data_IF_161749259877
#
_entry.id   IF_161749259877
#
_cell.length_a   1.000
_cell.length_b   1.000
_cell.length_c   1.000
_cell.angle_alpha   90.00
_cell.angle_beta   90.00
_cell.angle_gamma   90.00
#
_symmetry.space_group_name_H-M   'P 1'
#
loop_
_entity.id
_entity.type
_entity.pdbx_description
1 polymer ?
#
# COMPACT_ATOMS: atom_id res chain seq x y z
N UNK A 1 -6.24 28.22 -6.13
CA UNK A 1 -6.88 27.29 -5.33
C UNK A 1 -5.95 26.25 -4.16
N UNK A 2 -6.04 26.94 -2.80
CA UNK A 2 -5.37 25.29 -2.12
C UNK A 2 -5.92 24.23 -2.41
N UNK A 3 -5.35 23.27 -2.53
CA UNK A 3 -5.84 21.96 -2.79
C UNK A 3 -6.23 21.37 -0.98
N UNK A 4 -7.47 21.10 -1.14
CA UNK A 4 -8.08 20.51 0.19
C UNK A 4 -6.90 19.71 0.71
N UNK A 5 -6.45 19.53 1.06
CA UNK A 5 -5.99 18.48 2.27
C UNK A 5 -7.28 17.09 2.76
N UNK A 6 -8.02 16.97 1.94
CA UNK A 6 -9.32 15.51 2.26
C UNK A 6 -8.12 15.11 3.39
N UNK A 7 -8.28 15.21 4.52
CA UNK A 7 -7.62 14.17 5.85
C UNK A 7 -8.49 13.13 6.02
N UNK A 8 -8.76 12.17 5.08
CA UNK A 8 -9.55 11.29 5.11
C UNK A 8 -9.66 11.13 6.46
N UNK A 9 -10.89 11.30 7.29
CA UNK A 9 -11.47 11.14 9.03
C UNK A 9 -11.87 9.86 9.15
N UNK A 10 -11.78 9.25 8.32
CA UNK A 10 -12.53 7.76 8.23
C UNK A 10 -11.58 7.04 7.40
N UNK A 11 -10.19 6.66 7.31
CA UNK A 11 -9.54 5.44 6.81
C UNK A 11 -9.31 4.64 7.29
N UNK A 12 -9.82 3.03 7.14
CA UNK A 12 -9.73 1.88 7.58
C UNK A 12 -7.98 1.26 7.10
N UNK A 13 -7.48 0.91 8.12
CA UNK A 13 -6.14 0.18 7.92
C UNK A 13 -6.32 -1.34 7.41
N UNK A 14 -5.97 -1.31 6.24
CA UNK A 14 -5.63 -3.35 5.98
C UNK A 14 -4.24 -3.76 6.12
N UNK A 15 -4.21 -4.78 7.09
CA UNK A 15 -2.81 -4.68 8.05
C UNK A 15 -2.39 -6.01 7.81
N UNK A 16 -1.66 -6.51 6.71
CA UNK A 16 -0.91 -7.94 5.85
C UNK A 16 0.57 -8.35 6.70
N UNK A 17 0.72 -9.44 6.88
CA UNK A 17 2.46 -10.21 7.41
C UNK A 17 2.66 -10.18 6.16
N UNK A 18 4.34 -9.71 6.03
CA UNK A 18 5.02 -9.53 5.14
C UNK A 18 5.09 -10.97 4.04
N UNK A 19 5.18 -11.91 5.04
CA UNK A 19 5.59 -13.32 5.07
C UNK A 19 4.88 -14.05 3.53
N UNK A 20 3.56 -13.47 3.99
CA UNK A 20 2.17 -13.83 3.03
C UNK A 20 1.71 -12.56 2.32
N UNK A 21 2.32 -11.93 1.69
CA UNK A 21 1.94 -10.93 1.12
C UNK A 21 2.88 -11.01 -0.16
N UNK A 22 1.58 -11.24 -1.15
CA UNK A 22 2.21 -11.12 -2.77
C UNK A 22 2.05 -9.57 -2.96
N UNK A 23 2.49 -8.65 -3.98
CA UNK A 23 2.57 -7.93 -4.56
C UNK A 23 3.85 -7.59 -5.57
N UNK A 24 3.15 -7.10 -6.52
CA UNK A 24 3.62 -6.77 -7.88
C UNK A 24 4.40 -5.29 -7.52
N UNK A 25 5.98 -4.85 -8.19
CA UNK A 25 6.32 -3.56 -7.77
C UNK A 25 5.97 -2.82 -9.21
N UNK A 26 5.43 -1.96 -8.97
CA UNK A 26 4.88 -1.02 -10.00
C UNK A 26 5.64 0.31 -10.31
N UNK A 27 6.36 0.88 -9.31
CA UNK A 27 7.83 2.15 -9.19
C UNK A 27 8.64 1.23 -8.44
N UNK A 28 9.93 1.62 -8.20
CA UNK A 28 10.89 1.12 -7.18
C UNK A 28 11.77 2.57 -7.19
N UNK A 29 12.69 2.74 -5.94
CA UNK A 29 13.34 3.37 -5.48
C UNK A 29 14.43 2.65 -4.65
N UNK A 30 15.51 3.33 -5.02
CA UNK A 30 16.60 2.25 -4.15
C UNK A 30 16.64 0.66 -3.80
N UNK A 31 16.07 -0.14 -4.97
CA UNK A 31 15.37 -1.28 -4.85
C UNK A 31 14.49 -1.41 -3.88
N UNK A 32 13.41 -0.73 -3.56
CA UNK A 32 12.48 -0.63 -2.37
C UNK A 32 11.38 -0.24 -3.23
N UNK A 33 10.35 -1.15 -3.11
CA UNK A 33 9.07 -0.69 -4.49
C UNK A 33 8.23 -0.20 -3.58
N UNK A 34 7.94 1.69 -3.93
CA UNK A 34 7.55 2.67 -3.47
C UNK A 34 6.12 2.90 -4.15
N UNK A 35 5.25 2.09 -5.30
CA UNK A 35 4.41 1.53 -5.37
C UNK A 35 3.92 0.25 -6.12
N UNK A 36 3.26 -0.42 -5.57
CA UNK A 36 3.03 -1.20 -5.50
C UNK A 36 0.88 -1.69 -5.75
N UNK A 37 1.28 -3.01 -6.38
CA UNK A 37 -0.74 -3.69 -6.42
C UNK A 37 -0.57 -5.04 -6.20
N UNK A 38 -1.80 -5.38 -5.53
CA UNK A 38 -1.95 -6.30 -4.60
C UNK A 38 -3.23 -6.84 -4.86
N UNK A 39 -3.68 -8.39 -4.43
CA UNK A 39 -5.13 -8.75 -4.37
C UNK A 39 -5.39 -8.06 -3.22
N UNK A 40 -7.17 -7.16 -3.35
CA UNK A 40 -7.25 -6.73 -2.33
C UNK A 40 -9.35 -7.22 -2.72
N UNK A 41 -9.67 -8.06 -2.50
CA UNK A 41 -11.44 -7.84 -2.56
C UNK A 41 -12.20 -7.72 -1.49
N UNK A 42 -12.04 -8.01 -0.33
CA UNK A 42 -12.54 -7.50 1.04
C UNK A 42 -13.40 -6.00 0.52
N UNK A 43 -14.61 -6.05 0.50
CA UNK A 43 -15.39 -4.80 -0.07
C UNK A 43 -15.59 -3.89 1.43
N UNK A 44 -14.52 -4.06 2.36
CA UNK A 44 -14.71 -3.26 3.67
C UNK A 44 -13.55 -2.29 3.08
N UNK A 45 -12.82 -2.11 2.42
CA UNK A 45 -11.48 -1.34 1.65
C UNK A 45 -12.00 -0.67 1.18
N UNK A 46 -11.71 0.65 0.79
CA UNK A 46 -12.04 1.45 -0.50
C UNK A 46 -10.71 2.57 -0.40
N UNK A 47 -10.38 3.07 -1.74
CA UNK A 47 -9.35 4.14 -2.03
C UNK A 47 -9.31 5.42 -0.90
N UNK A 48 -8.22 5.49 -0.31
CA UNK A 48 -8.24 6.04 0.62
C UNK A 48 -7.83 5.77 2.55
N UNK A 49 -8.37 4.34 2.00
CA UNK A 49 -7.44 3.84 3.27
C UNK A 49 -5.65 3.33 3.14
N UNK A 50 -5.48 2.56 4.39
CA UNK A 50 -3.89 2.64 4.55
C UNK A 50 -3.88 1.08 4.14
N UNK A 51 -2.30 0.49 3.55
CA UNK A 51 -1.85 -0.35 3.32
C UNK A 51 -0.80 -0.18 4.72
N UNK A 52 -0.93 -1.36 5.70
CA UNK A 52 0.70 -1.35 6.21
C UNK A 52 0.94 -2.88 6.06
N UNK A 53 1.93 -2.74 5.91
CA UNK A 53 2.37 -4.48 5.75
C UNK A 53 3.32 -4.68 7.12
N UNK A 54 3.76 -5.80 7.36
CA UNK A 54 4.45 -5.85 8.77
C UNK A 54 5.10 -7.27 8.61
N UNK A 55 6.60 -7.03 9.20
CA UNK A 55 7.61 -8.12 9.26
C UNK A 55 8.06 -7.97 11.02
N UNK A 56 6.90 -9.18 11.43
CA UNK A 56 7.04 -8.95 13.11
C UNK A 56 6.58 -7.78 12.97
N UNK A 57 6.95 -7.01 13.91
CA UNK A 57 6.48 -5.70 14.53
C UNK A 57 6.94 -4.54 14.32
N UNK A 58 7.98 -4.69 13.08
CA UNK A 58 8.42 -3.67 12.22
C UNK A 58 7.13 -3.54 11.37
N UNK A 59 7.65 -2.18 10.51
CA UNK A 59 6.69 -1.61 9.25
C UNK A 59 7.24 -1.63 8.15
N UNK A 60 7.09 -2.46 7.12
CA UNK A 60 7.97 -2.37 5.99
C UNK A 60 7.47 -1.72 5.04
N UNK A 61 5.91 -1.51 4.63
CA UNK A 61 5.49 -0.27 3.92
C UNK A 61 4.06 -0.06 4.92
N UNK A 62 4.04 1.73 4.17
CA UNK A 62 3.01 2.67 5.04
C UNK A 62 2.46 3.42 3.77
N UNK A 63 1.31 2.63 3.09
CA UNK A 63 1.11 3.38 2.06
C UNK A 63 -0.21 3.65 1.86
N UNK A 64 -0.98 4.92 1.65
CA UNK A 64 -2.15 4.80 1.28
C UNK A 64 -2.84 3.95 0.04
N UNK A 65 -3.87 3.87 -0.34
CA UNK A 65 -4.72 2.96 -0.91
C UNK A 65 -4.98 3.61 -2.03
N UNK A 66 -4.55 4.18 -3.45
CA UNK A 66 -5.31 5.20 -4.11
C UNK A 66 -6.04 4.76 -4.95
N UNK A 67 -6.46 3.71 -5.38
CA UNK A 67 -7.43 3.29 -6.25
C UNK A 67 -7.60 1.42 -6.25
N UNK A 68 -8.85 0.88 -5.98
CA UNK A 68 -9.31 -0.41 -6.05
C UNK A 68 -10.03 -0.77 -7.69
N UNK A 69 -9.79 -2.02 -8.00
CA UNK A 69 -10.50 -2.30 -9.37
C UNK A 69 -10.05 -3.31 -9.71
N UNK A 70 -11.59 -4.25 -10.27
CA UNK A 70 -11.02 -5.64 -10.55
C UNK A 70 -10.51 -7.21 -9.50
N UNK A 71 -10.79 -6.28 -7.88
CA UNK A 71 -10.02 -7.07 -6.69
C UNK A 71 -8.70 -6.63 -6.40
N UNK A 72 -8.02 -5.79 -7.64
CA UNK A 72 -6.76 -5.24 -7.33
C UNK A 72 -6.93 -3.92 -6.75
N UNK A 73 -6.33 -3.54 -5.47
CA UNK A 73 -5.86 -2.68 -4.98
C UNK A 73 -4.30 -1.90 -5.26
N UNK A 74 -3.91 -0.55 -5.60
CA UNK A 74 -3.18 -0.38 -5.88
C UNK A 74 -2.44 0.86 -4.78
N UNK A 75 -1.49 0.87 -4.12
CA UNK A 75 -1.06 1.90 -2.94
C UNK A 75 0.34 2.24 -2.95
N UNK A 76 1.12 3.37 -2.46
CA UNK A 76 1.89 3.98 -2.73
C UNK A 76 2.43 4.60 -1.43
N UNK A 77 4.07 4.23 -1.18
CA UNK A 77 4.86 4.63 0.19
C UNK A 77 6.15 4.82 -0.36
N UNK A 78 6.63 6.53 -0.49
CA UNK A 78 7.38 7.29 -1.11
C UNK A 78 8.16 7.56 -0.39
N UNK A 79 7.93 7.25 1.05
CA UNK A 79 9.33 7.57 2.14
C UNK A 79 9.60 6.86 3.10
N UNK A 80 9.16 5.28 2.91
CA UNK A 80 9.78 4.66 3.87
C UNK A 80 9.53 3.22 3.48
N UNK A 81 9.05 2.89 2.49
CA UNK A 81 9.19 1.41 2.01
C UNK A 81 10.43 0.67 2.24
N UNK A 82 10.70 -0.37 2.93
CA UNK A 82 11.50 -1.83 3.09
C UNK A 82 10.63 -2.99 2.24
N UNK A 83 9.68 -2.63 1.20
CA UNK A 83 9.65 -3.85 0.21
C UNK A 83 10.67 -3.96 -0.39
N UNK A 84 11.46 -5.23 -0.88
CA UNK A 84 12.32 -5.50 -2.05
C UNK A 84 11.28 -5.31 -3.18
N UNK A 85 11.49 -4.47 -4.21
CA UNK A 85 10.82 -4.94 -5.52
C UNK A 85 11.26 -6.09 -5.84
N UNK A 86 10.60 -6.54 -6.15
CA UNK A 86 11.02 -8.15 -6.66
C UNK A 86 10.35 -7.99 -7.88
N UNK A 87 11.19 -7.53 -8.71
CA UNK A 87 11.21 -7.60 -10.32
C UNK A 87 10.72 -9.21 -10.72
N UNK A 88 9.47 -9.68 -11.10
CA UNK A 88 9.29 -11.38 -11.42
C UNK A 88 9.63 -11.00 -13.18
#
# INVERSE_FOLDING_TARGET
MPDEQRVANNSQTYAVGAEDFEFEALQQENGQATVIKFRLDDPRYHAGDVLVVLSGSEIHFHGMIGQILDGFAIASDHRGSLLPATVQ
#
